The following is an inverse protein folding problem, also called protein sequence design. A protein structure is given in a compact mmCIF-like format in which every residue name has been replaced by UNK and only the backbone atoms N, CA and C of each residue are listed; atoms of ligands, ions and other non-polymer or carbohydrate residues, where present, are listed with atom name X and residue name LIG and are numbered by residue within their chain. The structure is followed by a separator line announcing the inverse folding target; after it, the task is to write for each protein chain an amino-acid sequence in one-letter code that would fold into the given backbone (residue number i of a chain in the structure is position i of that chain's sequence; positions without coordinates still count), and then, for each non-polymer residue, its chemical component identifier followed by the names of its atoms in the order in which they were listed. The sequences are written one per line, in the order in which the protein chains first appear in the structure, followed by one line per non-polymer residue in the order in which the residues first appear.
data_IF_748950816294
#
_entry.id   IF_748950816294
#
_cell.length_a   1.000
_cell.length_b   1.000
_cell.length_c   1.000
_cell.angle_alpha   90.00
_cell.angle_beta   90.00
_cell.angle_gamma   90.00
#
_symmetry.space_group_name_H-M   'P 1'
#
loop_
_entity.id
_entity.type
_entity.pdbx_description
1 polymer ?
#
# COMPACT_ATOMS: atom_id res chain seq x y z
N UNK A 1 5.44 4.77 20.42
CA UNK A 1 4.84 4.83 19.21
C UNK A 1 4.99 5.72 18.13
N UNK A 2 5.15 5.50 16.78
CA UNK A 2 5.46 6.40 15.90
C UNK A 2 4.17 6.65 14.75
N UNK A 3 3.96 7.89 14.72
CA UNK A 3 2.77 7.87 13.37
C UNK A 3 3.35 8.47 12.43
N UNK A 4 2.11 7.46 11.65
CA UNK A 4 2.50 8.00 10.14
C UNK A 4 1.63 8.48 9.19
N UNK A 5 1.33 9.97 9.03
CA UNK A 5 0.84 10.15 8.04
C UNK A 5 1.47 10.43 6.61
N UNK A 6 0.48 9.74 5.20
CA UNK A 6 0.94 9.37 4.00
C UNK A 6 -0.19 9.72 3.32
N UNK A 7 -0.24 10.46 2.35
CA UNK A 7 -1.40 10.66 1.28
C UNK A 7 -2.56 11.24 2.14
N UNK A 8 -2.80 12.02 3.35
CA UNK A 8 -3.85 12.36 3.98
C UNK A 8 -5.11 14.03 3.50
N UNK A 9 -3.82 14.47 2.62
CA UNK A 9 -4.70 15.34 1.73
C UNK A 9 -6.37 15.34 0.82
N UNK A 10 -6.36 13.65 0.92
CA UNK A 10 -7.83 13.63 -0.17
C UNK A 10 -8.72 12.89 0.71
N UNK A 11 -9.03 13.63 1.61
CA UNK A 11 -9.95 12.69 2.23
C UNK A 11 -11.66 12.23 1.50
N UNK A 12 -11.85 13.84 1.02
CA UNK A 12 -13.30 13.70 0.27
C UNK A 12 -14.39 12.84 0.60
N UNK A 13 -14.65 13.45 2.05
CA UNK A 13 -15.52 12.41 2.56
C UNK A 13 -15.75 10.49 2.44
N UNK A 14 -14.35 10.26 2.05
CA UNK A 14 -14.41 9.05 2.40
C UNK A 14 -13.29 8.70 3.56
N UNK A 15 -13.90 7.46 4.13
CA UNK A 15 -13.14 6.74 5.51
C UNK A 15 -11.56 7.24 4.78
N UNK A 16 -11.07 7.58 6.81
CA UNK A 16 -9.59 7.36 6.63
C UNK A 16 -9.25 6.10 7.01
N UNK A 17 -8.32 5.09 5.98
CA UNK A 17 -7.66 3.92 6.72
C UNK A 17 -6.91 4.31 7.40
N UNK A 18 -6.73 3.51 8.82
CA UNK A 18 -6.06 3.07 9.75
C UNK A 18 -5.38 2.14 9.61
N UNK A 19 -3.65 1.82 9.33
CA UNK A 19 -2.97 0.47 9.40
C UNK A 19 -2.32 0.64 10.99
N UNK A 20 -1.84 -0.39 10.77
CA UNK A 20 -0.74 -0.77 12.29
C UNK A 20 -1.42 -0.82 13.34
N UNK A 21 -2.90 -1.00 13.82
CA UNK A 21 -3.80 -0.74 14.94
C UNK A 21 -3.26 -1.96 15.39
N UNK A 22 -3.06 -3.38 15.02
CA UNK A 22 -2.42 -4.39 15.88
C UNK A 22 -1.31 -4.48 16.62
N UNK A 23 -0.70 -3.24 16.14
CA UNK A 23 0.80 -3.48 16.66
C UNK A 23 1.16 -3.40 18.24
N UNK A 24 -0.18 -2.90 18.93
CA UNK A 24 -0.49 -2.74 20.10
C UNK A 24 -1.47 -3.27 20.55
N UNK A 25 -1.47 -3.98 21.80
CA UNK A 25 -2.72 -3.70 22.02
C UNK A 25 -3.98 -2.80 22.84
N UNK A 26 -3.16 -1.88 23.07
CA UNK A 26 -3.81 -0.21 23.49
C UNK A 26 -4.47 0.09 22.45
N UNK A 27 -4.15 0.32 21.20
CA UNK A 27 -4.74 0.81 20.18
C UNK A 27 -6.13 0.71 19.98
N UNK A 28 -6.72 -0.17 19.72
CA UNK A 28 -8.15 -0.72 19.85
C UNK A 28 -8.93 0.32 20.55
N UNK A 29 -8.54 0.26 21.99
CA UNK A 29 -9.71 0.37 22.63
C UNK A 29 -9.17 2.27 22.45
N UNK A 30 -7.44 3.00 22.21
CA UNK A 30 -7.52 4.32 22.12
C UNK A 30 -8.04 4.98 21.15
N UNK A 31 -8.20 4.35 20.45
CA UNK A 31 -8.93 4.95 18.79
C UNK A 31 -10.14 4.76 18.77
N UNK A 32 -10.83 3.59 19.69
CA UNK A 32 -12.26 3.98 20.18
C UNK A 32 -12.83 4.56 20.87
N UNK A 33 -11.82 4.92 21.73
CA UNK A 33 -12.09 6.23 22.59
C UNK A 33 -11.90 7.62 22.04
N UNK A 34 -10.79 7.84 21.13
CA UNK A 34 -10.66 9.16 20.91
C UNK A 34 -12.19 9.52 19.37
N UNK A 35 -12.40 7.95 18.55
CA UNK A 35 -13.45 8.53 17.57
C UNK A 35 -14.60 8.49 18.11
N UNK A 36 -15.06 8.91 19.46
CA UNK A 36 -16.72 8.91 20.13
C UNK A 36 -16.41 10.88 19.98
N UNK A 37 -15.21 11.02 19.99
CA UNK A 37 -15.28 12.43 20.13
C UNK A 37 -14.72 13.37 18.78
N UNK A 38 -14.86 12.62 17.95
CA UNK A 38 -14.34 12.91 16.38
C UNK A 38 -15.89 12.52 15.45
N UNK A 39 -16.13 13.15 14.47
CA UNK A 39 -16.62 12.91 12.68
C UNK A 39 -15.90 12.12 12.12
N UNK A 40 -14.65 11.94 12.50
CA UNK A 40 -13.68 11.15 11.35
C UNK A 40 -14.34 9.37 11.26
N UNK A 41 -14.66 9.72 9.72
CA UNK A 41 -14.77 8.16 9.62
C UNK A 41 -13.79 7.47 9.38
N UNK A 42 -13.61 6.10 10.35
CA UNK A 42 -12.07 5.73 10.52
C UNK A 42 -11.90 4.04 10.30
N UNK A 43 -11.57 3.51 8.69
CA UNK A 43 -11.77 2.34 8.97
C UNK A 43 -10.34 1.01 9.07
N UNK A 44 -10.41 0.49 9.90
CA UNK A 44 -9.20 0.15 10.59
C UNK A 44 -8.95 -1.61 9.89
N UNK A 45 -7.61 -1.41 9.61
CA UNK A 45 -7.17 -2.44 8.83
C UNK A 45 -6.09 -3.18 10.17
N UNK A 46 -6.33 -4.01 10.91
CA UNK A 46 -5.56 -5.11 11.77
C UNK A 46 -5.13 -5.84 11.31
N UNK A 47 -5.48 -6.53 10.12
CA UNK A 47 -4.22 -7.58 9.47
C UNK A 47 -3.85 -7.38 8.42
N UNK A 48 -4.04 -6.06 7.62
CA UNK A 48 -3.54 -6.32 6.75
C UNK A 48 -2.42 -4.80 6.18
N UNK A 49 -1.68 -4.66 6.93
CA UNK A 49 -0.86 -2.92 6.57
C UNK A 49 0.31 -3.91 6.12
N UNK A 50 0.66 -2.92 5.16
CA UNK A 50 1.41 -2.87 3.79
C UNK A 50 3.04 -2.12 4.45
N UNK A 51 3.89 -2.75 5.08
CA UNK A 51 4.83 -2.76 6.02
C UNK A 51 5.73 -2.29 4.90
N UNK A 52 5.65 -2.62 4.08
CA UNK A 52 6.66 -1.64 3.23
C UNK A 52 6.89 -0.50 2.34
N UNK A 53 5.87 0.10 2.62
CA UNK A 53 5.62 1.36 1.48
C UNK A 53 5.93 2.51 1.95
N UNK A 54 5.61 3.13 3.19
CA UNK A 54 5.89 3.66 3.94
C UNK A 54 6.70 4.08 5.17
N UNK A 55 6.91 5.58 5.89
CA UNK A 55 7.90 5.20 6.58
C UNK A 55 7.91 4.47 8.36
N UNK A 56 6.56 4.29 8.72
CA UNK A 56 6.10 3.37 9.42
C UNK A 56 6.79 2.00 9.67
N UNK A 57 7.34 1.29 8.31
CA UNK A 57 7.69 0.01 7.83
C UNK A 57 8.61 -0.10 8.97
N UNK A 58 9.77 1.26 8.59
CA UNK A 58 11.06 1.15 9.09
C UNK A 58 11.27 1.15 10.51
N UNK A 59 10.34 2.04 11.64
CA UNK A 59 9.91 1.53 12.90
C UNK A 59 9.59 0.72 13.16
N UNK A 60 8.77 -0.42 12.75
CA UNK A 60 7.60 -1.35 13.23
C UNK A 60 9.19 -2.35 13.14
N UNK A 61 9.83 -2.49 12.20
CA UNK A 61 11.00 -3.55 11.99
C UNK A 61 11.32 -3.60 13.55
N UNK A 62 11.98 -2.49 13.97
CA UNK A 62 12.25 -1.96 15.10
C UNK A 62 11.93 -2.34 16.51
N UNK A 63 10.35 -3.02 16.36
CA UNK A 63 10.13 -3.30 17.07
C UNK A 63 9.14 -2.03 17.89
N UNK A 64 8.62 -0.91 17.40
CA UNK A 64 7.96 0.07 17.47
C UNK A 64 6.44 0.34 18.00
N UNK A 65 5.27 0.35 18.11
CA UNK A 65 4.20 0.30 17.61
C UNK A 65 4.11 0.99 17.06
N UNK A 66 2.86 1.03 15.84
CA UNK A 66 2.82 2.34 14.59
C UNK A 66 1.29 2.26 14.20
N UNK A 67 1.29 3.42 13.91
CA UNK A 67 -0.38 3.71 12.95
C UNK A 67 0.32 4.50 11.98
N UNK A 68 -0.31 3.76 11.10
CA UNK A 68 -0.75 4.72 9.77
C UNK A 68 -1.76 5.22 8.93
N UNK A 69 -1.75 6.60 8.90
CA UNK A 69 -3.18 7.24 8.33
C UNK A 69 -2.97 7.26 6.62
N UNK A 70 -3.89 7.02 6.14
CA UNK A 70 -3.87 7.17 4.82
C UNK A 70 -5.12 7.46 3.91
N UNK A 71 -5.71 8.15 3.47
CA UNK A 71 -6.94 8.67 2.66
C UNK A 71 -6.77 7.86 1.25
N UNK A 72 -6.14 6.95 0.85
CA UNK A 72 -6.65 5.91 -0.38
C UNK A 72 -5.90 6.79 -1.47
N UNK A 73 -5.52 6.03 -2.79
CA UNK A 73 -4.86 6.23 -3.78
C UNK A 73 -5.56 7.25 -4.59
N UNK A 74 -5.23 8.23 -5.20
CA UNK A 74 -5.93 9.21 -6.21
C UNK A 74 -4.98 9.25 -7.56
N UNK A 75 -6.56 9.67 -8.70
CA UNK A 75 -5.53 9.98 -9.93
C UNK A 75 -4.37 10.77 -10.40
N UNK A 76 -3.87 11.36 -9.53
CA UNK A 76 -2.81 12.53 -9.67
C UNK A 76 -1.43 11.89 -8.87
N UNK A 77 -1.99 11.04 -8.18
CA UNK A 77 -0.21 10.17 -7.44
C UNK A 77 0.41 9.89 -7.84
N UNK A 78 1.42 10.57 -7.59
CA UNK A 78 3.16 10.84 -8.46
C UNK A 78 2.87 11.89 -9.91
N UNK A 79 2.28 12.81 -9.82
CA UNK A 79 2.10 13.37 -11.59
C UNK A 79 2.28 14.57 -11.02
N UNK A 80 2.18 15.39 -12.04
CA UNK A 80 2.82 17.13 -12.04
C UNK A 80 1.61 17.82 -11.58
N UNK A 81 0.51 17.07 -12.02
CA UNK A 81 -0.60 17.28 -11.43
C UNK A 81 -1.61 17.26 -10.02
N UNK A 82 -0.16 17.08 -9.37
CA UNK A 82 -0.66 16.47 -7.62
C UNK A 82 -0.60 18.03 -7.00
N UNK A 83 -1.48 18.86 -7.42
CA UNK A 83 -0.77 20.61 -6.80
C UNK A 83 -2.06 20.28 -5.58
N UNK A 84 -1.02 21.73 -4.76
CA UNK A 84 -2.10 22.27 -3.16
C UNK A 84 -3.59 23.04 -3.56
N UNK A 85 -4.22 23.40 -4.75
CA UNK A 85 -5.53 23.46 -4.71
C UNK A 85 -6.26 22.08 -4.88
N UNK A 86 -5.88 20.91 -5.25
CA UNK A 86 -6.53 19.85 -5.23
C UNK A 86 -6.83 19.29 -3.39
N UNK A 87 -5.78 19.95 -2.47
CA UNK A 87 -6.02 19.72 -0.98
C UNK A 87 -7.36 19.56 -0.84
N UNK A 88 -8.01 18.55 0.11
CA UNK A 88 -9.13 18.74 0.74
C UNK A 88 -8.52 19.33 2.51
N UNK A 89 -8.27 20.30 2.55
CA UNK A 89 -7.95 21.16 3.83
C UNK A 89 -8.63 21.27 4.98
N UNK A 90 -10.00 20.44 4.78
CA UNK A 90 -10.80 20.30 5.67
C UNK A 90 -10.93 18.99 5.93
N UNK A 91 -10.96 18.22 5.33
CA UNK A 91 -10.74 16.63 5.34
C UNK A 91 -10.06 16.55 6.25
N UNK A 92 -8.40 17.29 5.59
CA UNK A 92 -6.99 16.70 6.66
C UNK A 92 -7.00 17.41 7.66
N UNK A 93 -7.91 18.11 7.88
CA UNK A 93 -7.75 19.06 9.20
C UNK A 93 -8.58 18.11 10.14
N UNK A 94 -9.60 17.42 9.90
CA UNK A 94 -10.05 16.66 10.87
C UNK A 94 -9.71 15.11 11.09
N UNK A 95 -8.18 14.69 10.39
CA UNK A 95 -7.34 13.91 10.36
C UNK A 95 -6.38 14.60 11.64
N UNK A 96 -6.40 15.53 11.18
CA UNK A 96 -5.25 16.03 12.14
C UNK A 96 -5.62 16.13 13.55
N UNK A 97 -6.72 17.25 13.59
CA UNK A 97 -7.56 16.91 15.15
C UNK A 97 -7.44 15.99 15.79
N UNK A 98 -8.45 14.60 14.94
CA UNK A 98 -8.24 13.05 15.32
C UNK A 98 -6.48 12.76 16.33
N UNK A 99 -5.21 13.04 15.19
CA UNK A 99 -4.19 12.24 15.49
C UNK A 99 -3.82 13.32 16.41
N UNK A 100 -3.88 14.77 16.98
CA UNK A 100 -3.91 14.82 17.74
C UNK A 100 -4.27 14.46 19.11
N UNK A 101 -5.19 14.49 19.05
CA UNK A 101 -5.85 14.04 20.38
C UNK A 101 -5.61 12.40 20.99
N UNK A 102 -5.53 11.39 19.87
CA UNK A 102 -4.77 10.07 20.18
C UNK A 102 -3.31 10.56 20.91
N UNK A 103 -2.55 11.45 20.07
CA UNK A 103 -1.43 11.29 20.44
C UNK A 103 -1.50 11.90 22.03
N UNK A 104 -2.00 12.66 22.46
CA UNK A 104 -2.41 13.22 24.29
C UNK A 104 -2.93 12.05 24.97
N UNK A 105 -3.71 11.27 24.28
CA UNK A 105 -4.11 10.49 24.81
C UNK A 105 -3.18 8.96 25.42
N UNK A 106 -2.57 8.81 24.21
CA UNK A 106 -1.22 7.99 24.54
C UNK A 106 0.02 8.64 25.54
N UNK A 107 -0.25 9.49 25.57
CA UNK A 107 1.10 10.55 25.91
C UNK A 107 1.08 10.36 27.55
N UNK A 108 -0.41 10.51 28.12
CA UNK A 108 -1.32 10.44 29.49
C UNK A 108 -1.24 8.60 29.66
N UNK A 109 -0.71 7.40 28.81
CA UNK A 109 -0.74 6.54 29.58
C UNK A 109 0.26 5.99 30.67
N UNK A 110 0.13 5.54 31.61
CA UNK A 110 1.13 5.20 32.78
C UNK A 110 2.05 4.19 32.44
N UNK A 111 2.29 3.09 31.18
CA UNK A 111 2.84 2.62 30.47
C UNK A 111 2.75 2.77 29.14
N UNK A 112 3.90 2.75 28.18
CA UNK A 112 4.19 2.92 27.10
C UNK A 112 3.91 1.56 26.44
N UNK A 113 2.78 1.77 24.56
CA UNK A 113 2.50 1.06 24.30
C UNK A 113 3.64 -0.24 23.77
N UNK A 114 3.13 -1.56 24.68
CA UNK A 114 3.73 -2.51 24.10
C UNK A 114 3.24 -3.13 22.73
N UNK A 115 4.58 -3.33 21.94
CA UNK A 115 4.66 -4.07 20.83
C UNK A 115 4.50 -5.27 20.67
N UNK A 116 3.48 -5.16 20.06
CA UNK A 116 2.81 -6.60 19.25
C UNK A 116 3.15 -6.99 18.29
N UNK A 117 3.73 -8.05 17.28
CA UNK A 117 3.96 -8.82 16.40
C UNK A 117 2.49 -8.55 15.77
N UNK A 118 2.36 -8.43 14.35
CA UNK A 118 1.03 -8.07 13.54
C UNK A 118 1.09 -10.00 12.76
N UNK A 119 0.28 -10.60 12.89
CA UNK A 119 0.20 -11.85 12.41
C UNK A 119 -0.57 -11.24 10.81
N UNK A 120 0.17 -11.49 10.36
CA UNK A 120 -0.22 -11.55 8.74
C UNK A 120 -1.01 -12.88 8.39
N UNK A 121 -1.37 -13.00 7.93
CA UNK A 121 -2.60 -14.36 7.67
C UNK A 121 -1.80 -14.60 5.87
N UNK A 122 -0.02 -13.68 5.83
CA UNK A 122 -0.07 -14.03 4.58
C UNK A 122 1.41 -15.67 4.98
N UNK A 123 0.66 -16.59 5.09
CA UNK A 123 1.71 -17.76 5.35
C UNK A 123 3.44 -17.30 5.02
N UNK A 124 4.37 -17.30 5.59
CA UNK A 124 5.75 -17.06 5.64
C UNK A 124 5.76 -15.44 6.12
N UNK A 125 6.18 -15.42 7.21
CA UNK A 125 7.22 -13.99 7.37
C UNK A 125 8.28 -13.81 7.01
N UNK A 126 8.53 -13.40 5.52
CA UNK A 126 9.70 -13.14 5.45
C UNK A 126 9.19 -11.61 4.17
N UNK A 127 9.66 -10.77 4.15
CA UNK A 127 9.56 -9.93 2.86
C UNK A 127 10.18 -10.91 2.13
N UNK A 128 9.18 -10.96 0.87
CA UNK A 128 9.56 -11.43 -0.23
C UNK A 128 10.45 -10.96 -1.12
N UNK A 129 11.65 -12.02 -0.85
CA UNK A 129 13.00 -11.26 -1.21
C UNK A 129 12.90 -12.04 -2.44
N UNK A 130 12.05 -11.28 -3.73
CA UNK A 130 12.17 -11.20 -4.97
C UNK A 130 13.37 -11.60 -5.11
N UNK A 131 13.22 -12.85 -6.29
CA UNK A 131 14.87 -13.11 -6.49
C UNK A 131 15.04 -12.66 -8.24
N UNK A 132 13.72 -12.13 -8.83
CA UNK A 132 13.09 -11.47 -10.04
C UNK A 132 12.51 -10.00 -10.43
N UNK A 133 12.40 -9.37 -10.67
CA UNK A 133 12.12 -7.83 -11.14
C UNK A 133 11.51 -7.94 -12.83
N UNK A 134 10.37 -7.67 -13.22
CA UNK A 134 9.97 -7.41 -14.70
C UNK A 134 10.63 -6.47 -15.16
N UNK A 135 10.59 -5.21 -14.03
CA UNK A 135 11.13 -3.88 -14.81
C UNK A 135 10.52 -2.80 -14.61
N UNK A 136 9.40 -3.01 -14.08
CA UNK A 136 8.12 -2.22 -14.41
C UNK A 136 8.06 -1.31 -13.34
N UNK A 137 6.96 0.01 -13.28
CA UNK A 137 6.85 0.84 -12.34
C UNK A 137 5.27 0.70 -12.51
N UNK A 138 4.75 0.35 -11.62
CA UNK A 138 3.49 0.15 -10.88
C UNK A 138 2.36 1.46 -11.20
N UNK A 139 1.68 1.37 -11.87
CA UNK A 139 0.50 2.61 -11.03
C UNK A 139 -0.42 2.51 -10.07
N UNK A 140 0.16 3.38 -9.00
CA UNK A 140 -1.23 3.46 -7.79
C UNK A 140 -1.71 4.00 -7.87
N UNK A 141 -2.80 3.39 -7.74
CA UNK A 141 -3.98 3.85 -7.16
C UNK A 141 -5.39 3.83 -8.85
N UNK A 142 -5.19 3.08 -9.78
CA UNK A 142 -5.80 2.64 -10.69
C UNK A 142 -6.82 1.37 -10.07
N UNK A 143 -8.09 2.09 -10.58
CA UNK A 143 -9.36 1.32 -9.86
C UNK A 143 -9.28 -0.11 -10.93
N UNK A 144 -8.51 -0.08 -12.54
CA UNK A 144 -8.75 -1.28 -13.01
C UNK A 144 -8.55 -2.83 -11.97
N UNK A 145 -9.07 -4.03 -12.79
CA UNK A 145 -9.05 -5.05 -12.54
C UNK A 145 -7.49 -5.20 -12.96
N UNK A 146 -6.37 -5.23 -12.16
CA UNK A 146 -5.03 -6.43 -12.78
C UNK A 146 -4.01 -4.95 -12.00
N UNK A 147 -3.03 -5.44 -12.19
CA UNK A 147 -1.63 -4.57 -12.12
C UNK A 147 -1.55 -3.16 -13.59
N UNK A 148 -2.00 -2.27 -13.72
CA UNK A 148 -1.64 -0.83 -14.81
C UNK A 148 -0.04 -0.76 -14.33
N UNK A 149 0.55 -0.86 -15.60
CA UNK A 149 1.68 -0.43 -15.59
C UNK A 149 1.87 1.41 -16.25
N UNK A 150 2.88 2.10 -15.10
CA UNK A 150 2.95 3.43 -15.60
C UNK A 150 4.19 4.03 -16.14
N UNK A 151 5.06 3.03 -16.09
CA UNK A 151 6.09 2.84 -16.61
C UNK A 151 6.99 1.54 -16.33
N UNK A 152 8.64 1.79 -17.16
CA UNK A 152 9.17 0.84 -16.99
C UNK A 152 10.24 1.55 -16.36
N UNK A 153 10.78 0.70 -15.08
CA UNK A 153 12.20 1.04 -15.06
C UNK A 153 13.61 0.74 -14.81
N UNK A 154 13.61 0.29 -15.60
CA UNK A 154 14.30 -0.60 -16.76
C UNK A 154 14.58 -0.63 -18.07
N UNK A 155 15.17 0.18 -19.39
CA UNK A 155 15.05 0.16 -20.72
C UNK A 155 15.30 -1.03 -21.35
N UNK A 156 15.69 -2.12 -20.71
CA UNK A 156 16.57 -3.15 -21.15
C UNK A 156 16.20 -4.67 -20.19
N UNK A 157 15.19 -3.98 -19.22
CA UNK A 157 14.36 -5.11 -18.44
C UNK A 157 13.58 -6.20 -18.74
N UNK A 158 13.48 -7.48 -18.54
CA UNK A 158 12.29 -8.35 -18.92
C UNK A 158 11.21 -7.85 -19.70
N UNK A 159 10.15 -6.76 -18.83
CA UNK A 159 9.17 -5.75 -19.37
C UNK A 159 9.50 -5.33 -20.76
N UNK A 160 10.51 -4.77 -20.73
CA UNK A 160 11.38 -3.65 -21.93
C UNK A 160 11.04 -4.44 -23.23
N UNK A 161 11.80 -6.04 -23.19
CA UNK A 161 12.68 -7.01 -24.33
C UNK A 161 10.92 -7.24 -25.04
N UNK A 162 10.11 -8.23 -23.34
CA UNK A 162 8.88 -8.43 -23.71
C UNK A 162 8.01 -7.42 -24.64
N UNK A 163 8.22 -6.39 -24.96
CA UNK A 163 7.22 -4.93 -25.48
C UNK A 163 6.43 -4.59 -24.49
N UNK A 164 6.18 -5.21 -23.25
CA UNK A 164 5.53 -3.87 -22.37
C UNK A 164 5.60 -2.68 -22.66
N UNK A 165 4.65 -1.80 -22.73
CA UNK A 165 4.46 -0.36 -22.22
C UNK A 165 3.66 -0.16 -21.17
N UNK A 166 3.54 1.33 -20.63
CA UNK A 166 2.90 2.44 -20.02
C UNK A 166 1.64 2.41 -20.08
N UNK A 167 0.68 1.83 -19.50
CA UNK A 167 -0.56 1.43 -19.63
C UNK A 167 -1.34 0.32 -20.24
N UNK A 168 -0.14 -0.58 -20.05
CA UNK A 168 -0.75 -1.84 -19.82
C UNK A 168 -1.42 -2.41 -18.78
N UNK A 169 -2.00 -3.29 -18.59
CA UNK A 169 -2.55 -3.94 -17.20
C UNK A 169 -2.17 -5.55 -17.68
N UNK A 170 -1.23 -5.52 -16.35
CA UNK A 170 -1.34 -7.08 -16.30
C UNK A 170 -2.37 -7.68 -15.27
N UNK A 171 -3.01 -9.12 -15.92
CA UNK A 171 -4.29 -9.97 -15.74
C UNK A 171 -3.99 -11.19 -15.09
N UNK A 172 -2.54 -11.85 -15.83
CA UNK A 172 -2.41 -13.03 -15.65
C UNK A 172 -0.84 -13.26 -15.52
N UNK A 173 -0.40 -14.15 -14.51
CA UNK A 173 1.28 -14.85 -14.92
C UNK A 173 1.08 -15.88 -14.72
N UNK A 174 1.63 -16.93 -15.67
CA UNK A 174 1.36 -18.62 -15.87
C UNK A 174 0.47 -18.93 -15.70
N UNK A 175 -0.53 -18.47 -15.85
CA UNK A 175 -2.25 -18.56 -16.23
C UNK A 175 -2.80 -18.54 -14.46
N UNK A 176 -2.46 -17.90 -13.70
CA UNK A 176 -2.40 -17.46 -12.56
C UNK A 176 -3.06 -16.24 -12.23
N UNK A 177 -4.20 -15.53 -12.11
CA UNK A 177 -4.36 -14.30 -11.90
C UNK A 177 -3.94 -13.03 -11.26
N UNK A 178 -3.42 -12.11 -11.59
CA UNK A 178 -3.19 -10.65 -11.19
C UNK A 178 -4.52 -9.91 -11.40
N UNK A 179 -5.35 -9.73 -10.15
CA UNK A 179 -6.15 -8.58 -9.75
C UNK A 179 -5.82 -7.36 -9.47
N UNK A 180 -4.52 -7.36 -8.40
CA UNK A 180 -3.79 -6.16 -7.85
C UNK A 180 -2.59 -6.28 -7.90
N UNK A 181 -1.79 -5.32 -7.34
CA UNK A 181 -0.34 -5.28 -6.92
C UNK A 181 -0.04 -6.56 -5.93
N UNK A 182 -0.92 -7.24 -4.77
CA UNK A 182 -0.40 -8.29 -4.00
C UNK A 182 -0.14 -9.22 -5.35
N UNK A 183 -1.08 -10.04 -5.68
CA UNK A 183 -1.19 -10.64 -6.29
C UNK A 183 -0.34 -10.87 -7.38
N UNK A 184 0.25 -9.58 -7.72
CA UNK A 184 1.27 -9.85 -8.33
C UNK A 184 2.39 -10.15 -7.76
N UNK A 185 2.76 -9.65 -6.49
CA UNK A 185 3.99 -9.38 -5.69
C UNK A 185 4.08 -11.06 -5.20
N UNK A 186 2.76 -11.66 -5.04
CA UNK A 186 2.72 -13.10 -4.67
C UNK A 186 3.42 -14.25 -6.10
N UNK A 187 2.62 -13.52 -7.03
CA UNK A 187 3.19 -14.46 -8.09
C UNK A 187 4.88 -14.53 -8.62
N UNK A 188 5.35 -13.03 -8.25
CA UNK A 188 7.28 -12.96 -8.30
C UNK A 188 7.82 -14.11 -7.30
N UNK A 189 7.06 -14.02 -6.43
CA UNK A 189 7.61 -14.95 -5.25
C UNK A 189 8.14 -16.64 -5.95
N UNK A 190 7.31 -17.04 -6.68
CA UNK A 190 7.75 -18.35 -7.52
C UNK A 190 8.22 -17.96 -8.47
N UNK A 191 9.03 -17.19 -8.83
CA UNK A 191 9.55 -17.17 -9.91
C UNK A 191 11.13 -17.06 -9.56
N UNK A 192 11.99 -17.36 -10.63
CA UNK A 192 13.21 -17.27 -10.22
C UNK A 192 13.93 -17.34 -11.72
N UNK A 193 15.24 -16.61 -11.69
CA UNK A 193 15.96 -16.36 -12.50
C UNK A 193 16.54 -17.02 -13.54
N UNK A 194 16.57 -16.64 -15.20
CA UNK A 194 16.01 -17.61 -16.14
C UNK A 194 15.05 -17.93 -16.87
N UNK A 195 13.78 -18.34 -16.01
CA UNK A 195 12.66 -18.74 -16.26
C UNK A 195 11.81 -17.85 -17.21
N UNK A 196 11.63 -18.57 -18.75
CA UNK A 196 10.50 -18.40 -19.39
C UNK A 196 9.29 -17.81 -18.68
N UNK A 197 8.57 -16.51 -18.87
CA UNK A 197 7.35 -16.11 -18.08
C UNK A 197 6.51 -15.65 -18.96
N UNK A 198 4.69 -16.88 -19.04
CA UNK A 198 4.39 -16.38 -19.53
C UNK A 198 3.44 -15.14 -19.02
N UNK A 199 3.21 -13.93 -19.42
CA UNK A 199 2.58 -12.67 -19.03
C UNK A 199 1.25 -12.40 -19.64
N UNK A 200 -0.36 -12.31 -18.96
CA UNK A 200 -0.91 -11.74 -20.21
C UNK A 200 -1.33 -10.58 -19.51
N UNK A 201 -1.51 -9.72 -20.45
CA UNK A 201 -1.72 -7.90 -20.56
C UNK A 201 -2.97 -7.75 -20.96
N UNK A 202 -3.77 -6.40 -21.10
CA UNK A 202 -4.56 -5.85 -21.45
C UNK A 202 -3.79 -5.14 -21.87
N UNK A 203 -3.58 -4.30 -23.05
CA UNK A 203 -3.79 -3.00 -24.26
C UNK A 203 -4.81 -2.69 -24.68
N UNK A 204 -5.22 -1.45 -24.47
CA UNK A 204 -6.65 -0.78 -25.69
C UNK A 204 -7.65 -1.77 -25.55
N UNK A 205 -8.08 -2.35 -24.76
CA UNK A 205 -9.32 -3.38 -24.29
C UNK A 205 -9.14 -4.84 -25.05
N UNK A 206 -8.11 -5.24 -25.54
CA UNK A 206 -7.19 -6.56 -26.74
C UNK A 206 -6.17 -7.17 -24.97
N UNK A 207 -7.12 -8.39 -25.29
CA UNK A 207 -6.07 -9.28 -24.33
C UNK A 207 -4.67 -9.89 -25.35
N UNK A 208 -3.51 -9.67 -24.54
CA UNK A 208 -2.16 -10.05 -25.20
C UNK A 208 -1.71 -11.02 -24.46
N UNK A 209 -0.73 -11.86 -25.00
CA UNK A 209 0.31 -12.98 -24.12
C UNK A 209 1.62 -12.23 -25.04
N UNK A 210 2.33 -11.88 -23.65
CA UNK A 210 4.37 -12.05 -23.77
C UNK A 210 5.05 -12.68 -22.52
N UNK A 211 5.46 -13.25 -24.00
CA UNK A 211 6.63 -13.78 -23.35
C UNK A 211 7.95 -12.71 -22.24
N UNK A 212 7.83 -13.23 -20.99
CA UNK A 212 9.41 -12.78 -20.61
C UNK A 212 10.40 -13.43 -19.73
N UNK A 213 11.78 -13.24 -20.25
CA UNK A 213 13.05 -13.85 -20.16
C UNK A 213 13.49 -12.87 -18.89
N UNK A 214 13.39 -13.98 -17.52
CA UNK A 214 13.64 -13.23 -16.27
C UNK A 214 15.09 -13.32 -15.74
#
# INVERSE_FOLDING_TARGET
MMVNMDMVGRLNDSPVVLGGVGSSGNFVNIIADASNSHTLEIETNIGGMDFGRSDHASFYRENIPVLFFFTGAHEDYHKPTDDWDKIDYKGEKKILDFIYDLIIDVSQLEKKPAFVEIETNTGNNQNPVFKVTFGIIPAYGSQKVGLEIDGLSKKDGPAAKAGMKKGDIITAINGKDVRNIYDYMARLTDLTPGQKVKVTINRDEEERELILEL
#
